data_IF_141412461678
#
_entry.id   IF_141412461678
#
_cell.length_a   1.000
_cell.length_b   1.000
_cell.length_c   1.000
_cell.angle_alpha   90.00
_cell.angle_beta   90.00
_cell.angle_gamma   90.00
#
_symmetry.space_group_name_H-M   'P 1'
#
loop_
_entity.id
_entity.type
_entity.pdbx_description
1 polymer ?
#
# COMPACT_ATOMS: atom_id res chain seq x y z
N UNK A 1 28.97 17.60 -13.03
CA UNK A 1 29.09 17.06 -11.61
C UNK A 1 30.18 17.74 -11.11
N UNK A 2 30.66 18.90 -11.30
CA UNK A 2 31.55 19.44 -10.57
C UNK A 2 30.55 20.82 -10.08
N UNK A 3 29.82 21.38 -9.60
CA UNK A 3 29.04 22.59 -9.37
C UNK A 3 28.77 22.21 -7.45
N UNK A 4 28.37 21.43 -7.22
CA UNK A 4 28.11 21.36 -5.59
C UNK A 4 28.66 21.32 -4.68
N UNK A 5 30.18 21.11 -5.11
CA UNK A 5 31.56 21.32 -4.09
C UNK A 5 31.91 22.86 -3.29
N UNK A 6 31.69 23.54 -4.15
CA UNK A 6 32.02 25.58 -3.88
C UNK A 6 30.64 25.81 -3.05
N UNK A 7 29.69 25.50 -2.80
CA UNK A 7 28.15 26.00 -1.93
C UNK A 7 28.81 25.91 -0.19
N UNK A 8 28.16 26.12 0.25
CA UNK A 8 27.88 26.23 1.75
C UNK A 8 27.14 25.37 1.82
N UNK A 9 27.37 24.80 3.27
CA UNK A 9 26.69 23.27 3.40
C UNK A 9 24.95 24.00 3.48
N UNK A 10 25.13 25.04 4.17
CA UNK A 10 23.54 25.55 4.01
C UNK A 10 22.64 25.45 2.92
N UNK A 11 23.35 25.57 2.40
CA UNK A 11 22.94 25.93 0.93
C UNK A 11 22.57 24.47 0.19
N UNK A 12 23.47 23.65 0.16
CA UNK A 12 24.04 22.46 -0.31
C UNK A 12 22.67 21.49 0.56
N UNK A 13 22.51 21.64 1.90
CA UNK A 13 21.52 21.05 2.32
C UNK A 13 19.98 21.47 2.01
N UNK A 14 19.98 22.85 1.83
CA UNK A 14 18.89 22.97 1.35
C UNK A 14 18.18 22.84 0.22
N UNK A 15 19.41 22.93 -1.14
CA UNK A 15 19.06 22.26 -2.32
C UNK A 15 18.97 20.11 -2.15
N UNK A 16 19.36 19.92 -1.13
CA UNK A 16 19.15 18.45 -1.38
C UNK A 16 17.60 18.12 -0.49
N UNK A 17 17.11 18.98 0.14
CA UNK A 17 15.48 19.16 0.41
C UNK A 17 14.53 19.06 -0.58
N UNK A 18 15.37 19.70 -1.57
CA UNK A 18 14.05 19.49 -2.57
C UNK A 18 14.29 18.73 -3.74
N UNK A 19 15.44 17.56 -3.69
CA UNK A 19 15.67 16.51 -4.47
C UNK A 19 14.63 15.96 -4.07
N UNK A 20 13.56 15.77 -4.77
CA UNK A 20 12.78 14.13 -4.60
C UNK A 20 13.30 12.66 -4.80
N UNK A 21 13.53 12.07 -3.89
CA UNK A 21 13.51 10.55 -3.90
C UNK A 21 12.97 9.65 -5.29
N UNK A 22 13.43 9.71 -6.58
CA UNK A 22 12.42 8.76 -7.78
C UNK A 22 13.25 8.05 -8.10
N UNK A 23 12.50 6.59 -7.31
CA UNK A 23 12.62 5.12 -7.97
C UNK A 23 12.39 4.74 -8.99
N UNK A 24 13.49 4.54 -10.15
CA UNK A 24 13.74 4.29 -11.00
C UNK A 24 12.86 2.76 -11.21
N UNK A 25 12.98 1.80 -9.98
CA UNK A 25 12.13 0.48 -10.14
C UNK A 25 11.69 -0.02 -9.18
N UNK A 26 11.15 -0.92 -9.08
CA UNK A 26 10.73 -1.95 -7.77
C UNK A 26 11.73 -2.13 -6.71
N UNK A 27 12.97 -2.55 -7.00
CA UNK A 27 13.98 -2.60 -6.44
C UNK A 27 14.37 -1.58 -5.31
N UNK A 28 14.59 -0.44 -6.54
CA UNK A 28 14.89 0.71 -5.60
C UNK A 28 14.21 0.74 -4.88
N UNK A 29 12.99 1.23 -4.89
CA UNK A 29 12.23 1.54 -3.90
C UNK A 29 11.70 0.83 -2.56
N UNK A 30 11.93 -0.67 -3.03
CA UNK A 30 11.74 -1.84 -1.92
C UNK A 30 12.82 -1.99 -1.08
N UNK A 31 14.02 -1.80 -1.70
CA UNK A 31 15.67 -1.41 -1.11
C UNK A 31 15.80 -0.05 0.41
N UNK A 32 14.89 1.10 -0.13
CA UNK A 32 14.63 2.03 0.74
C UNK A 32 13.75 1.85 1.38
N UNK A 33 12.46 1.51 0.95
CA UNK A 33 11.06 1.43 2.18
C UNK A 33 12.14 0.25 3.48
N UNK A 34 13.06 -0.84 2.96
CA UNK A 34 13.59 -1.50 3.85
C UNK A 34 14.39 -0.85 5.13
N UNK A 35 14.76 -0.09 4.39
CA UNK A 35 15.88 1.17 5.15
C UNK A 35 15.01 1.87 6.22
N UNK A 36 14.33 2.10 5.65
CA UNK A 36 13.38 3.30 6.30
C UNK A 36 12.57 2.32 7.77
N UNK A 37 12.22 1.15 7.12
CA UNK A 37 11.08 0.33 8.37
C UNK A 37 12.25 -0.61 9.35
N UNK A 38 13.65 -0.79 9.43
CA UNK A 38 14.70 -1.37 10.02
C UNK A 38 14.20 -0.63 11.57
N UNK A 39 14.70 0.37 11.68
CA UNK A 39 15.05 1.39 13.21
C UNK A 39 14.52 2.31 12.88
N UNK A 40 14.57 3.12 14.10
CA UNK A 40 14.64 4.91 14.29
C UNK A 40 15.78 5.00 13.55
N UNK A 41 17.10 4.96 13.97
CA UNK A 41 18.22 5.29 13.46
C UNK A 41 18.68 4.72 11.74
N UNK A 42 18.06 3.81 11.32
CA UNK A 42 17.57 3.40 9.83
C UNK A 42 16.85 4.90 9.12
N UNK A 43 15.99 4.82 10.09
CA UNK A 43 15.04 5.57 9.26
C UNK A 43 15.45 7.44 9.24
N UNK A 44 15.96 7.79 10.39
CA UNK A 44 17.09 9.16 10.28
C UNK A 44 17.59 8.77 9.39
N UNK A 45 18.87 8.07 9.17
CA UNK A 45 19.64 7.86 7.97
C UNK A 45 19.11 7.97 6.69
N UNK A 46 18.06 6.90 6.68
CA UNK A 46 17.42 7.14 4.95
C UNK A 46 16.55 8.35 4.64
N UNK A 47 16.20 9.46 5.47
CA UNK A 47 15.42 10.31 5.51
C UNK A 47 16.20 11.58 4.71
N UNK A 48 17.40 11.45 6.12
CA UNK A 48 18.78 12.25 5.65
C UNK A 48 19.25 12.28 4.03
N UNK A 49 19.25 11.30 3.31
CA UNK A 49 19.49 10.83 2.23
C UNK A 49 18.95 10.87 1.25
N UNK A 50 16.90 10.44 1.37
CA UNK A 50 16.26 10.48 0.78
C UNK A 50 15.05 11.01 0.61
N UNK A 51 15.39 12.30 1.39
CA UNK A 51 14.33 13.08 1.76
C UNK A 51 12.74 11.73 2.59
N UNK A 52 12.06 12.51 3.51
CA UNK A 52 10.74 12.00 4.03
C UNK A 52 9.86 11.10 2.86
N UNK A 53 9.44 10.16 3.66
CA UNK A 53 8.80 8.58 2.94
C UNK A 53 7.56 9.59 2.27
N UNK A 54 7.20 10.43 2.77
CA UNK A 54 5.89 10.86 2.49
C UNK A 54 6.37 12.25 1.12
N UNK A 55 6.92 12.22 0.57
CA UNK A 55 7.55 12.97 -0.81
C UNK A 55 7.95 12.27 -1.80
N UNK A 56 8.28 11.16 -1.23
CA UNK A 56 8.45 9.87 -2.40
C UNK A 56 8.07 10.38 -3.28
N UNK A 57 8.64 10.61 -5.21
CA UNK A 57 7.66 10.25 -6.28
C UNK A 57 7.89 8.72 -6.94
N UNK A 58 6.68 8.63 -6.82
CA UNK A 58 6.69 6.70 -7.07
C UNK A 58 5.78 6.59 -8.50
N UNK A 59 6.17 7.65 -9.38
CA UNK A 59 5.35 7.62 -10.66
C UNK A 59 6.03 6.83 -11.34
N UNK A 60 7.09 6.26 -11.36
CA UNK A 60 7.74 5.22 -12.35
C UNK A 60 7.61 3.81 -11.54
N UNK A 61 6.61 3.98 -10.90
CA UNK A 61 6.53 2.11 -10.05
C UNK A 61 5.42 1.96 -10.65
N UNK A 62 5.35 0.43 -11.77
CA UNK A 62 4.22 -0.27 -12.03
C UNK A 62 3.33 -1.17 -11.16
N UNK A 63 4.54 -2.09 -10.02
CA UNK A 63 4.71 -3.26 -9.40
C UNK A 63 5.37 -2.57 -7.78
N UNK A 64 3.95 -2.45 -7.05
CA UNK A 64 4.09 -2.58 -5.47
C UNK A 64 4.04 -3.72 -4.80
N UNK A 65 4.31 -5.03 -5.32
CA UNK A 65 3.88 -6.11 -4.26
C UNK A 65 4.54 -6.11 -3.21
N UNK A 66 4.03 -6.73 -2.06
CA UNK A 66 4.91 -7.06 -1.01
C UNK A 66 6.17 -5.58 -0.27
N UNK A 67 5.26 -4.90 -0.50
CA UNK A 67 6.44 -3.20 -0.53
C UNK A 67 6.64 -2.95 0.91
N UNK A 68 5.33 -3.39 1.51
CA UNK A 68 5.61 -3.12 3.09
C UNK A 68 5.21 -4.22 3.91
N UNK A 69 5.40 -5.41 3.71
CA UNK A 69 4.76 -6.70 3.97
C UNK A 69 5.59 -7.49 4.98
N UNK A 70 4.40 -7.66 6.11
CA UNK A 70 5.04 -7.62 7.50
C UNK A 70 6.30 -6.43 8.06
N UNK A 71 6.50 -5.47 8.01
CA UNK A 71 6.95 -4.02 8.28
C UNK A 71 6.17 -3.34 9.46
N UNK A 72 6.81 -3.24 10.70
CA UNK A 72 5.74 -2.03 11.59
C UNK A 72 6.29 -0.89 10.97
N UNK A 73 5.08 -0.27 10.33
CA UNK A 73 4.48 0.83 9.19
C UNK A 73 3.28 1.41 9.24
N UNK A 74 3.22 2.66 9.57
CA UNK A 74 2.78 3.83 9.84
C UNK A 74 2.70 5.22 9.46
N UNK A 75 3.66 5.45 8.73
CA UNK A 75 4.07 7.20 8.24
C UNK A 75 3.35 7.00 6.75
N UNK A 76 2.57 8.61 6.53
CA UNK A 76 1.73 9.11 5.75
C UNK A 76 2.64 9.07 4.41
N UNK A 77 1.66 7.79 3.10
CA UNK A 77 1.94 7.98 1.81
C UNK A 77 1.01 8.07 1.08
N UNK A 78 -0.28 9.05 1.66
CA UNK A 78 -1.47 9.86 1.07
C UNK A 78 -0.85 9.95 -0.46
N UNK A 79 0.04 11.13 -0.34
CA UNK A 79 0.62 11.82 -1.67
C UNK A 79 1.68 10.72 -2.89
N UNK A 80 1.59 9.46 -2.37
CA UNK A 80 1.81 8.70 -3.62
C UNK A 80 1.27 9.19 -4.56
N UNK A 81 1.99 8.60 -6.17
CA UNK A 81 1.92 8.50 -7.15
C UNK A 81 1.20 7.10 -7.73
N UNK A 82 0.02 6.58 -7.92
CA UNK A 82 0.48 5.44 -7.64
C UNK A 82 -0.62 5.07 -8.98
N UNK A 83 -1.07 5.95 -10.09
CA UNK A 83 -1.65 5.76 -11.48
C UNK A 83 -0.98 4.72 -12.17
N UNK A 84 0.07 4.46 -11.72
CA UNK A 84 0.84 3.36 -13.06
C UNK A 84 1.00 2.07 -12.51
N UNK A 85 0.69 2.15 -11.16
CA UNK A 85 0.71 0.88 -10.72
C UNK A 85 -0.29 -0.13 -11.25
N UNK A 86 0.16 -1.53 -11.59
CA UNK A 86 -0.88 -2.67 -11.64
C UNK A 86 -0.96 -3.94 -10.98
N UNK A 87 0.10 -3.95 -10.10
CA UNK A 87 0.44 -4.84 -8.86
C UNK A 87 0.47 -4.60 -7.74
N UNK A 88 -0.47 -4.61 -6.74
CA UNK A 88 -0.38 -4.46 -5.43
C UNK A 88 -0.72 -5.64 -4.36
N UNK A 89 -0.25 -6.81 -4.76
CA UNK A 89 -0.40 -8.18 -4.50
C UNK A 89 0.62 -8.09 -3.04
N UNK A 90 -0.05 -8.05 -1.71
CA UNK A 90 -0.07 -8.50 -0.41
C UNK A 90 1.48 -6.79 0.39
N UNK A 91 0.78 -5.88 -0.57
CA UNK A 91 1.20 -4.79 -0.26
C UNK A 91 1.74 -4.15 1.49
N UNK A 92 0.52 -4.63 1.91
CA UNK A 92 0.41 -4.29 3.23
C UNK A 92 -0.05 -5.32 3.89
N UNK A 93 0.31 -6.86 3.62
CA UNK A 93 0.24 -8.18 3.85
C UNK A 93 0.86 -7.94 5.45
N UNK A 94 0.22 -8.11 6.57
CA UNK A 94 1.27 -8.15 8.29
C UNK A 94 1.30 -7.05 8.56
N UNK A 95 1.42 -5.77 7.58
CA UNK A 95 1.37 -4.93 8.45
C UNK A 95 0.24 -3.72 9.58
N UNK A 96 0.64 -4.85 10.66
CA UNK A 96 -0.34 -4.58 11.80
C UNK A 96 -0.31 -3.21 12.37
N UNK A 97 0.59 -2.57 12.61
CA UNK A 97 0.43 -0.80 12.59
C UNK A 97 -0.48 0.24 11.35
N UNK A 98 -0.38 -0.12 10.29
CA UNK A 98 -1.16 0.75 9.25
C UNK A 98 -2.40 1.05 9.09
N UNK A 99 -2.62 2.54 9.28
CA UNK A 99 -3.96 3.18 9.58
C UNK A 99 -4.04 4.82 8.81
N UNK A 100 -2.96 4.49 7.93
CA UNK A 100 -3.24 5.76 6.80
C UNK A 100 -4.20 6.08 5.90
N UNK A 101 -4.34 6.89 5.27
CA UNK A 101 -5.34 7.40 4.64
C UNK A 101 -4.94 7.16 2.75
N UNK A 102 -6.06 6.10 2.18
CA UNK A 102 -5.34 5.78 0.64
C UNK A 102 -6.25 6.05 0.19
N UNK A 103 -8.12 6.87 0.16
CA UNK A 103 -9.13 6.68 -0.16
C UNK A 103 -8.80 7.93 -1.45
N UNK A 104 -7.58 8.31 -1.70
CA UNK A 104 -7.95 9.41 -3.02
C UNK A 104 -6.06 8.54 -3.88
N UNK A 105 -6.02 7.31 -3.78
CA UNK A 105 -5.12 6.64 -4.39
C UNK A 105 -5.56 6.52 -5.84
N UNK A 106 -5.26 6.55 -7.51
CA UNK A 106 -5.59 6.69 -8.45
C UNK A 106 -5.35 4.72 -8.35
N UNK A 107 -5.99 3.97 -8.00
CA UNK A 107 -6.14 2.47 -8.52
C UNK A 107 -6.37 1.77 -9.54
N UNK A 108 -6.62 2.79 -10.70
CA UNK A 108 -7.42 2.26 -12.14
C UNK A 108 -7.22 1.65 -12.50
N UNK A 109 -5.66 1.41 -12.63
CA UNK A 109 -4.83 0.75 -13.84
C UNK A 109 -4.40 -1.19 -12.60
N UNK A 110 -4.68 -0.77 -11.01
CA UNK A 110 -4.60 -2.00 -10.94
C UNK A 110 -5.35 -3.34 -10.81
N UNK A 111 -4.79 -4.23 -11.42
CA UNK A 111 -5.33 -5.41 -11.43
C UNK A 111 -5.52 -6.60 -10.40
N UNK A 112 -4.07 -6.59 -9.88
CA UNK A 112 -3.54 -7.38 -9.02
C UNK A 112 -3.86 -6.88 -7.22
N UNK A 113 -4.85 -7.03 -6.28
CA UNK A 113 -5.21 -6.92 -5.09
C UNK A 113 -4.99 -7.91 -4.16
N UNK A 114 -4.70 -9.20 -4.34
CA UNK A 114 -4.04 -10.43 -3.91
C UNK A 114 -3.41 -10.44 -2.42
N UNK A 115 -4.36 -10.25 -1.38
CA UNK A 115 -3.97 -10.20 0.03
C UNK A 115 -3.14 -9.07 0.50
N UNK A 116 -3.58 -7.82 -0.24
CA UNK A 116 -2.68 -6.60 0.14
C UNK A 116 -3.16 -6.24 1.33
N UNK A 117 -4.63 -6.64 2.43
CA UNK A 117 -4.24 -6.04 3.27
C UNK A 117 -4.13 -7.39 4.11
N UNK A 118 -4.02 -8.52 3.74
CA UNK A 118 -3.83 -9.91 4.63
C UNK A 118 -3.47 -9.87 5.88
N UNK A 119 -4.09 -10.63 7.02
CA UNK A 119 -3.27 -10.92 8.48
C UNK A 119 -3.03 -12.11 8.60
N UNK A 120 -1.69 -12.20 9.01
CA UNK A 120 -1.89 -13.45 9.22
C UNK A 120 -2.16 -14.13 10.72
N UNK A 121 -2.91 -15.28 11.10
CA UNK A 121 -3.15 -15.92 12.01
C UNK A 121 -2.11 -16.56 12.60
N UNK A 122 -1.61 -16.36 13.75
CA UNK A 122 -0.60 -16.83 14.76
C UNK A 122 -0.68 -16.80 16.50
N UNK A 123 -0.15 -17.45 16.97
CA UNK A 123 -0.04 -17.39 18.38
C UNK A 123 -0.23 -15.91 19.69
N UNK A 124 -0.13 -15.00 18.74
CA UNK A 124 0.40 -13.72 19.21
C UNK A 124 -0.97 -12.34 18.92
N UNK A 125 -2.35 -13.12 18.43
CA UNK A 125 -3.74 -12.66 17.70
C UNK A 125 -3.31 -10.73 17.70
N UNK A 126 -2.30 -10.80 17.06
CA UNK A 126 -2.25 -9.45 16.65
C UNK A 126 -3.31 -8.75 14.93
N UNK A 127 -3.92 -7.86 15.27
CA UNK A 127 -5.30 -7.59 14.41
C UNK A 127 -4.81 -6.35 13.83
N UNK A 128 -4.88 -6.70 12.83
CA UNK A 128 -5.02 -5.23 11.60
C UNK A 128 -5.47 -4.01 12.35
N UNK A 129 -5.30 -2.93 12.46
CA UNK A 129 -6.04 -1.90 12.70
C UNK A 129 -6.47 -0.82 11.77
N UNK A 130 -6.15 -0.88 10.24
CA UNK A 130 -6.40 -0.66 9.41
C UNK A 130 -7.75 -0.43 8.93
N UNK A 131 -8.28 0.65 8.77
CA UNK A 131 -10.19 1.29 8.68
C UNK A 131 -10.03 2.29 8.47
N UNK A 132 -9.51 2.96 7.37
CA UNK A 132 -9.45 4.24 6.47
C UNK A 132 -10.44 3.49 5.19
N UNK A 133 -11.08 4.46 4.54
CA UNK A 133 -12.22 4.17 3.47
C UNK A 133 -11.13 4.31 2.38
N UNK A 134 -12.05 3.64 1.48
CA UNK A 134 -11.66 3.11 0.31
C UNK A 134 -12.63 3.27 -0.89
N UNK A 135 -13.74 4.00 -0.63
CA UNK A 135 -15.01 4.34 -1.58
C UNK A 135 -15.03 4.44 -2.67
N UNK A 136 -13.77 5.64 -2.55
CA UNK A 136 -13.28 6.22 -3.71
C UNK A 136 -12.24 5.58 -4.81
N UNK A 137 -11.73 4.15 -4.50
CA UNK A 137 -11.23 3.63 -5.20
C UNK A 137 -11.73 2.61 -6.85
N UNK A 138 -11.55 3.22 -7.95
CA UNK A 138 -11.96 2.77 -8.88
C UNK A 138 -11.42 1.15 -9.34
N UNK A 139 -11.80 0.51 -9.11
CA UNK A 139 -11.19 -1.03 -9.00
C UNK A 139 -12.14 -2.00 -10.23
N UNK A 140 -12.45 -0.90 -11.50
CA UNK A 140 -13.36 -1.70 -12.52
C UNK A 140 -12.49 -2.87 -13.12
N UNK A 141 -10.94 -2.14 -13.19
CA UNK A 141 -9.79 -3.69 -14.05
C UNK A 141 -9.21 -4.71 -12.81
N UNK A 142 -9.58 -4.45 -11.58
CA UNK A 142 -8.96 -5.46 -11.10
C UNK A 142 -10.17 -6.90 -11.07
N UNK A 143 -8.79 -8.05 -11.13
CA UNK A 143 -8.83 -9.25 -11.65
C UNK A 143 -8.75 -10.39 -10.03
N UNK A 144 -8.19 -9.78 -9.43
CA UNK A 144 -7.98 -10.82 -8.28
C UNK A 144 -7.70 -9.83 -7.04
N UNK A 145 -8.60 -10.14 -6.29
CA UNK A 145 -9.00 -10.26 -4.87
C UNK A 145 -8.89 -10.90 -3.77
N UNK A 146 -8.42 -12.50 -3.75
CA UNK A 146 -8.18 -13.17 -3.14
C UNK A 146 -7.46 -12.61 -2.13
N UNK A 147 -8.15 -13.44 -0.29
CA UNK A 147 -7.68 -12.84 0.39
C UNK A 147 -7.66 -11.65 0.73
N UNK A 148 -7.97 -10.68 0.10
CA UNK A 148 -7.61 -9.00 0.39
C UNK A 148 -7.87 -8.16 1.63
N UNK A 149 -8.73 -8.59 2.50
CA UNK A 149 -8.90 -8.37 3.75
C UNK A 149 -9.28 -9.21 4.79
N UNK A 150 -8.48 -11.05 4.71
CA UNK A 150 -9.06 -11.69 5.36
C UNK A 150 -7.73 -11.45 6.63
N UNK A 151 -8.72 -11.43 7.81
CA UNK A 151 -8.03 -11.27 8.49
C UNK A 151 -7.67 -9.62 9.12
N UNK A 152 -8.75 -9.13 8.57
CA UNK A 152 -8.48 -7.35 8.68
C UNK A 152 -9.72 -7.00 9.53
N UNK A 153 -9.50 -7.32 11.06
CA UNK A 153 -10.56 -7.16 12.50
C UNK A 153 -11.12 -5.97 12.44
N UNK A 154 -10.10 -5.00 11.96
CA UNK A 154 -10.55 -3.46 12.57
C UNK A 154 -11.29 -3.22 11.07
N UNK A 155 -11.48 -3.24 9.86
CA UNK A 155 -11.36 -2.92 8.51
C UNK A 155 -13.28 -2.98 8.87
N UNK A 156 -14.07 -1.92 8.51
CA UNK A 156 -15.60 -2.38 8.47
C UNK A 156 -16.33 -0.77 7.45
N UNK A 157 -15.31 -0.09 6.60
CA UNK A 157 -15.75 0.73 5.60
C UNK A 157 -16.31 -0.26 4.50
N UNK A 158 -17.19 0.80 4.12
CA UNK A 158 -18.66 0.20 3.19
C UNK A 158 -17.95 0.70 1.58
N UNK A 159 -17.70 -0.59 1.08
CA UNK A 159 -17.14 -1.23 -0.41
C UNK A 159 -18.60 -1.14 -1.45
N UNK A 160 -19.85 -0.78 -0.95
CA UNK A 160 -21.01 -1.01 -1.85
C UNK A 160 -20.49 -0.51 -2.68
N UNK A 161 -19.87 0.57 -3.49
CA UNK A 161 -19.68 1.51 -4.76
C UNK A 161 -18.80 0.61 -5.57
N UNK A 162 -17.76 -0.05 -5.38
CA UNK A 162 -17.51 -0.94 -6.05
C UNK A 162 -17.66 -1.80 -7.14
N UNK A 163 -17.18 -1.44 -8.73
CA UNK A 163 -17.30 -2.32 -9.40
C UNK A 163 -16.74 -3.19 -9.46
N UNK A 164 -16.90 -4.92 -9.38
CA UNK A 164 -16.04 -5.65 -9.25
C UNK A 164 -16.63 -6.82 -10.64
N UNK A 165 -17.03 -6.04 -11.59
CA UNK A 165 -17.26 -6.82 -12.73
C UNK A 165 -16.50 -7.98 -13.20
N UNK A 166 -14.65 -7.70 -13.65
CA UNK A 166 -13.79 -8.01 -14.12
C UNK A 166 -13.04 -9.21 -12.51
N UNK A 167 -13.89 -8.96 -11.60
CA UNK A 167 -12.94 -10.17 -10.50
C UNK A 167 -13.11 -11.34 -10.68
N UNK A 168 -12.15 -12.36 -11.15
CA UNK A 168 -12.16 -13.28 -11.14
C UNK A 168 -12.07 -14.08 -10.28
N UNK A 169 -11.09 -13.76 -9.09
CA UNK A 169 -11.09 -14.26 -7.92
C UNK A 169 -11.20 -13.59 -6.88
N UNK A 170 -11.74 -13.81 -5.85
CA UNK A 170 -12.14 -13.39 -4.56
C UNK A 170 -12.63 -14.03 -3.17
N UNK A 171 -11.40 -15.16 -3.42
CA UNK A 171 -11.94 -16.30 -2.39
C UNK A 171 -11.41 -15.62 -1.31
N UNK A 172 -12.15 -15.98 -0.07
CA UNK A 172 -11.72 -15.39 1.55
C UNK A 172 -11.38 -14.14 1.28
N UNK A 173 -12.40 -13.50 0.91
CA UNK A 173 -11.77 -11.68 0.43
C UNK A 173 -12.06 -10.90 1.99
N UNK A 174 -12.99 -11.00 2.76
CA UNK A 174 -13.37 -11.17 3.91
C UNK A 174 -13.40 -12.24 5.26
N UNK A 175 -12.35 -13.67 5.06
CA UNK A 175 -12.50 -14.49 5.39
C UNK A 175 -11.98 -14.25 7.22
N UNK A 176 -12.34 -14.53 8.03
CA UNK A 176 -12.03 -14.30 9.77
C UNK A 176 -12.00 -12.63 9.84
N UNK A 177 -12.92 -11.73 8.87
CA UNK A 177 -12.67 -9.98 9.37
C UNK A 177 -14.64 -10.37 9.86
N UNK A 178 -14.76 -9.10 10.35
CA UNK A 178 -15.99 -8.74 11.60
C UNK A 178 -17.23 -8.05 10.36
N UNK A 179 -16.57 -7.40 9.17
CA UNK A 179 -17.55 -6.96 8.48
C UNK A 179 -18.50 -7.35 7.97
N UNK A 180 -19.34 -6.43 8.01
CA UNK A 180 -20.89 -6.55 6.89
C UNK A 180 -20.32 -6.52 5.53
N UNK A 181 -20.12 -7.90 5.16
CA UNK A 181 -19.65 -8.00 3.52
C UNK A 181 -21.01 -7.37 2.47
N UNK A 182 -20.31 -6.54 1.39
CA UNK A 182 -21.38 -5.96 0.66
C UNK A 182 -22.24 -6.96 -0.72
N UNK A 183 -23.08 -6.02 -0.45
CA UNK A 183 -24.09 -7.17 -1.20
C UNK A 183 -23.99 -7.67 -3.26
N UNK A 184 -22.82 -7.16 -3.14
CA UNK A 184 -22.38 -7.85 -4.55
C UNK A 184 -20.95 -8.84 -4.24
N UNK A 185 -20.82 -8.97 -2.97
CA UNK A 185 -19.54 -10.46 -2.68
C UNK A 185 -20.52 -11.12 -2.43
N UNK A 186 -21.52 -11.23 -1.92
CA UNK A 186 -23.10 -11.92 -1.32
C UNK A 186 -23.11 -12.64 -2.59
N UNK A 187 -24.33 -12.05 -3.73
CA UNK A 187 -24.29 -11.99 -5.18
C UNK A 187 -23.47 -12.72 -6.04
N UNK A 188 -21.98 -12.57 -5.89
CA UNK A 188 -21.01 -13.21 -6.88
C UNK A 188 -20.45 -14.84 -6.49
N UNK A 189 -20.75 -14.91 -5.00
CA UNK A 189 -20.54 -16.12 -4.11
C UNK A 189 -21.59 -17.31 -4.57
N UNK A 190 -22.57 -16.75 -5.27
CA UNK A 190 -23.26 -17.60 -5.50
C UNK A 190 -23.71 -17.74 -6.94
N UNK A 191 -23.50 -17.02 -7.51
CA UNK A 191 -22.98 -17.22 -9.24
C UNK A 191 -22.02 -18.74 -9.75
N UNK A 192 -21.00 -18.87 -8.55
CA UNK A 192 -19.90 -19.88 -8.34
C UNK A 192 -20.55 -21.01 -7.94
N UNK A 193 -21.91 -21.50 -7.29
CA UNK A 193 -22.23 -22.75 -6.73
C UNK A 193 -23.08 -22.98 -7.91
N UNK A 194 -23.41 -22.37 -8.90
CA UNK A 194 -24.47 -23.01 -10.00
C UNK A 194 -23.45 -23.52 -11.09
#
# INVERSE_FOLDING_TARGET
MYLLTSLPDAIINKIKSYVVFCPMTKKNLKYVVALWCINENSKIETCKKYGHISLWNTENITDMSYLFSNFRFNDDISKWNVSNVTNMNRMFRSTKSFNQPLNYWDVSNVTNMNSMFYMTFGKYKAHSIFNQPLDKWNVSNVINMNDMFCGAKKFNQSLNNWNVSNVRNMDRMFGLSIQQVPKWYISKKQIDII
#
